data_IF_951200253537
#
_entry.id   IF_951200253537
#
_cell.length_a   1.000
_cell.length_b   1.000
_cell.length_c   1.000
_cell.angle_alpha   90.00
_cell.angle_beta   90.00
_cell.angle_gamma   90.00
#
_symmetry.space_group_name_H-M   'P 1'
#
loop_
_entity.id
_entity.type
_entity.pdbx_description
1 polymer ?
#
# COMPACT_ATOMS: atom_id res chain seq x y z
N UNK A 1 5.37 -13.78 4.82
CA UNK A 1 5.44 -12.91 3.21
C UNK A 1 4.67 -11.95 3.79
N UNK A 2 6.03 -10.80 3.53
CA UNK A 2 5.93 -9.54 4.34
C UNK A 2 4.26 -8.85 3.45
N UNK A 3 3.78 -7.73 3.91
CA UNK A 3 2.65 -6.82 3.42
C UNK A 3 3.39 -5.25 3.34
N UNK A 4 3.05 -4.79 2.17
CA UNK A 4 3.53 -3.76 1.81
C UNK A 4 2.40 -2.89 1.55
N UNK A 5 2.24 -1.39 1.99
CA UNK A 5 1.13 -0.94 1.44
C UNK A 5 1.82 0.74 0.91
N UNK A 6 1.19 1.99 0.43
CA UNK A 6 1.54 3.32 0.58
C UNK A 6 0.99 3.65 2.33
N UNK A 7 2.05 5.19 2.33
CA UNK A 7 2.27 5.71 3.29
C UNK A 7 0.83 5.97 4.03
N UNK A 8 0.57 6.35 4.96
CA UNK A 8 -0.45 7.05 5.99
C UNK A 8 -1.32 5.90 6.19
N UNK A 9 -2.80 6.54 7.01
CA UNK A 9 -3.54 5.71 7.91
C UNK A 9 -4.13 4.30 7.26
N UNK A 10 -3.87 4.32 5.96
CA UNK A 10 -4.30 2.98 5.93
C UNK A 10 -3.47 1.68 5.87
N UNK A 11 -2.25 1.61 5.91
CA UNK A 11 -1.18 1.06 6.80
C UNK A 11 -1.58 0.82 8.28
N UNK A 12 -2.01 1.53 8.86
CA UNK A 12 -2.18 1.28 10.56
C UNK A 12 -3.26 0.31 10.18
N UNK A 13 -4.48 1.01 9.62
CA UNK A 13 -5.78 0.04 9.34
C UNK A 13 -5.57 -1.22 8.84
N UNK A 14 -4.87 -1.63 8.08
CA UNK A 14 -4.55 -2.72 7.57
C UNK A 14 -4.22 -3.68 8.73
N UNK A 15 -2.67 -3.34 9.34
CA UNK A 15 -1.99 -4.15 10.30
C UNK A 15 -2.93 -4.39 11.30
N UNK A 16 -3.86 -3.53 11.95
CA UNK A 16 -4.88 -3.46 13.11
C UNK A 16 -6.16 -4.61 12.85
N UNK A 17 -6.73 -4.32 11.14
CA UNK A 17 -7.64 -5.52 10.96
C UNK A 17 -6.83 -6.81 11.08
N UNK A 18 -5.72 -7.01 10.46
CA UNK A 18 -5.12 -8.43 10.00
C UNK A 18 -4.10 -9.12 11.24
N UNK A 19 -3.63 -8.32 12.40
CA UNK A 19 -3.00 -8.42 13.31
C UNK A 19 -1.67 -8.51 13.14
N UNK A 20 -1.12 -7.89 11.90
CA UNK A 20 0.32 -8.26 11.84
C UNK A 20 1.01 -6.90 11.51
N UNK A 21 1.90 -6.90 11.60
CA UNK A 21 3.21 -5.88 11.11
C UNK A 21 3.11 -5.95 9.56
N UNK A 22 2.82 -4.38 9.07
CA UNK A 22 2.47 -4.14 8.01
C UNK A 22 3.74 -3.11 7.69
N UNK A 23 4.13 -3.22 6.36
CA UNK A 23 5.22 -1.97 5.93
C UNK A 23 4.52 -1.29 4.67
N UNK A 24 4.73 -0.21 5.40
CA UNK A 24 4.72 1.24 4.53
C UNK A 24 6.09 2.01 3.78
N UNK A 25 5.57 2.45 2.61
CA UNK A 25 6.35 3.22 2.30
C UNK A 25 6.04 4.40 1.54
N UNK A 26 7.16 5.42 1.72
CA UNK A 26 6.67 6.98 1.39
C UNK A 26 8.03 7.59 0.30
N UNK A 27 7.94 8.63 -0.90
CA UNK A 27 9.10 8.63 -1.39
C UNK A 27 9.61 9.94 -1.41
N UNK A 28 8.56 10.82 -0.57
CA UNK A 28 8.47 12.38 -0.26
C UNK A 28 8.91 12.18 1.51
N UNK A 29 10.44 12.81 1.49
CA UNK A 29 10.63 12.88 3.08
C UNK A 29 10.27 13.82 4.00
N UNK A 30 9.37 14.75 3.40
CA UNK A 30 8.53 15.45 4.49
C UNK A 30 7.37 14.72 4.78
N UNK A 31 6.68 14.40 3.87
CA UNK A 31 5.10 13.32 4.16
C UNK A 31 5.83 12.27 5.44
N UNK A 32 6.77 11.71 5.15
CA UNK A 32 7.53 10.75 5.67
C UNK A 32 7.69 10.94 6.73
N UNK A 33 8.51 11.86 7.29
CA UNK A 33 8.53 12.54 8.77
C UNK A 33 7.08 12.21 9.38
N UNK A 34 6.62 13.74 8.89
CA UNK A 34 4.84 13.40 9.17
C UNK A 34 3.98 12.34 9.44
N UNK A 35 4.59 11.58 8.79
CA UNK A 35 3.57 9.97 8.75
C UNK A 35 4.13 9.41 9.84
N UNK A 36 5.43 9.53 9.86
CA UNK A 36 6.48 8.50 11.23
C UNK A 36 5.76 9.30 12.11
N UNK A 37 5.98 10.41 12.62
CA UNK A 37 5.73 10.87 13.98
C UNK A 37 4.27 10.62 14.17
N UNK A 38 3.44 10.15 13.36
CA UNK A 38 1.77 10.11 13.45
C UNK A 38 2.03 9.20 13.78
N UNK A 39 2.35 7.96 13.28
CA UNK A 39 2.09 6.63 13.71
C UNK A 39 2.50 6.20 15.04
N UNK A 40 4.00 6.88 15.50
CA UNK A 40 4.31 7.06 16.52
C UNK A 40 3.42 6.94 18.33
N UNK A 41 3.14 8.41 17.68
CA UNK A 41 2.07 9.28 18.60
C UNK A 41 0.60 8.00 18.94
N UNK A 42 0.47 7.01 17.70
CA UNK A 42 -0.40 6.35 18.26
C UNK A 42 -0.51 5.01 18.34
N UNK A 43 1.03 4.56 18.14
CA UNK A 43 1.49 3.37 18.79
C UNK A 43 1.92 2.60 17.76
N UNK A 44 1.61 2.81 16.32
CA UNK A 44 0.97 1.71 15.07
C UNK A 44 2.34 0.47 15.14
N UNK A 45 2.00 -0.38 14.62
CA UNK A 45 2.84 -1.41 14.57
C UNK A 45 3.35 -1.51 13.11
N UNK A 46 3.20 -0.37 12.22
CA UNK A 46 3.72 0.08 10.61
C UNK A 46 5.41 0.16 10.88
N UNK A 47 5.91 -0.25 9.96
CA UNK A 47 7.25 -0.28 9.68
C UNK A 47 7.47 0.54 8.56
N UNK A 48 7.71 1.94 8.48
CA UNK A 48 7.65 2.56 7.78
C UNK A 48 9.06 3.25 6.64
N UNK A 49 9.34 3.07 5.63
CA UNK A 49 10.45 3.30 4.43
C UNK A 49 10.53 4.11 3.80
N UNK A 50 11.42 4.92 3.98
CA UNK A 50 11.44 6.23 2.99
C UNK A 50 12.29 6.15 1.65
N UNK A 51 11.57 4.93 0.71
CA UNK A 51 11.78 4.20 -0.31
C UNK A 51 10.67 3.70 -1.47
N UNK A 52 10.98 3.44 -2.45
CA UNK A 52 9.72 2.79 -2.92
C UNK A 52 9.69 1.46 -2.63
N UNK A 53 8.92 0.55 -2.93
CA UNK A 53 7.89 -0.96 -2.41
C UNK A 53 8.78 -1.82 -3.09
N UNK A 54 8.96 -1.44 -4.60
CA UNK A 54 10.27 -2.80 -4.86
C UNK A 54 11.64 -3.00 -4.27
N UNK A 55 12.15 -1.75 -3.86
CA UNK A 55 13.39 -1.53 -3.18
C UNK A 55 13.39 -2.01 -2.05
N UNK A 56 12.12 -1.45 -1.24
CA UNK A 56 12.03 -1.98 0.33
C UNK A 56 11.39 -3.48 0.27
N UNK A 57 11.27 -4.17 -0.81
CA UNK A 57 10.90 -5.81 -1.42
C UNK A 57 12.39 -6.49 -1.12
N UNK A 58 13.29 -5.66 -1.62
CA UNK A 58 14.70 -6.09 -1.98
C UNK A 58 14.87 -7.89 -2.58
N UNK A 59 13.88 -7.55 -3.68
CA UNK A 59 13.98 -8.63 -4.62
C UNK A 59 13.07 -10.06 -3.82
N UNK A 60 12.57 -9.39 -2.56
CA UNK A 60 12.32 -11.09 -2.16
C UNK A 60 10.74 -11.01 -2.40
N UNK A 61 9.54 -12.16 -2.78
CA UNK A 61 8.53 -12.14 -2.79
C UNK A 61 7.29 -11.36 -1.80
N UNK A 62 6.87 -10.76 -1.86
CA UNK A 62 5.97 -9.61 -1.35
C UNK A 62 4.76 -8.87 -1.64
N UNK A 63 3.79 -9.18 -0.74
CA UNK A 63 2.29 -8.88 -0.95
C UNK A 63 2.10 -7.32 -0.90
N UNK A 64 1.46 -6.37 -2.25
CA UNK A 64 0.93 -5.52 -1.95
C UNK A 64 -0.34 -5.01 -1.96
N UNK A 65 -0.59 -4.42 -1.08
CA UNK A 65 -2.34 -3.27 -1.11
C UNK A 65 -1.94 -2.50 -1.53
N UNK A 66 -3.03 -1.95 -2.30
CA UNK A 66 -3.04 -0.31 -2.84
C UNK A 66 -4.64 -0.09 -2.61
N UNK A 67 -4.36 0.69 -2.45
CA UNK A 67 -5.82 1.73 -1.97
C UNK A 67 -5.88 2.87 -3.49
N UNK A 68 -6.95 2.95 -3.76
CA UNK A 68 -6.62 3.79 -5.03
C UNK A 68 -7.88 4.52 -5.19
N UNK A 69 -8.83 5.58 -5.77
CA UNK A 69 -9.97 5.70 -6.07
C UNK A 69 -10.52 6.09 -7.58
N UNK A 70 -11.40 6.22 -7.91
CA UNK A 70 -12.44 6.69 -9.32
C UNK A 70 -11.33 7.88 -9.29
N UNK A 71 -10.51 8.39 -9.18
CA UNK A 71 -9.60 9.66 -9.83
C UNK A 71 -8.62 8.81 -10.40
N UNK A 72 -8.08 7.77 -9.81
CA UNK A 72 -6.45 7.68 -10.29
C UNK A 72 -6.36 7.23 -11.67
N UNK A 73 -5.39 8.04 -12.35
CA UNK A 73 -4.97 7.98 -14.37
C UNK A 73 -5.26 6.94 -14.51
N UNK A 74 -5.62 6.55 -15.45
CA UNK A 74 -5.84 5.16 -16.43
C UNK A 74 -4.45 4.59 -16.27
N UNK A 75 -4.05 3.62 -16.46
CA UNK A 75 -2.52 2.92 -16.47
C UNK A 75 -1.52 2.99 -15.38
N UNK A 76 -2.04 4.03 -14.35
CA UNK A 76 -1.19 4.49 -13.19
C UNK A 76 -0.44 2.73 -12.58
N UNK A 77 -1.78 2.34 -12.18
CA UNK A 77 -1.00 0.81 -11.72
C UNK A 77 -0.78 0.02 -12.08
N UNK A 78 -0.78 -0.16 -13.43
CA UNK A 78 -0.11 -1.38 -14.17
C UNK A 78 0.86 -0.75 -14.74
N UNK A 79 1.19 0.17 -14.79
CA UNK A 79 3.18 0.64 -14.69
C UNK A 79 3.76 0.67 -13.07
N UNK A 80 3.33 0.67 -11.95
CA UNK A 80 4.07 1.13 -11.21
C UNK A 80 4.00 -0.31 -10.49
N UNK A 81 3.20 -1.22 -11.20
CA UNK A 81 3.91 -2.69 -10.57
C UNK A 81 3.58 -3.66 -11.66
N UNK A 82 4.04 -3.24 -12.66
CA UNK A 82 4.54 -4.07 -14.12
C UNK A 82 5.16 -5.11 -13.62
N UNK A 83 5.00 -6.51 -13.79
CA UNK A 83 5.47 -7.58 -13.68
C UNK A 83 5.41 -8.15 -12.20
N UNK A 84 4.25 -7.55 -11.53
CA UNK A 84 3.70 -8.38 -10.42
C UNK A 84 2.69 -8.85 -10.63
N UNK A 85 2.03 -10.07 -10.37
CA UNK A 85 1.03 -10.97 -10.25
C UNK A 85 -0.56 -9.51 -9.65
N UNK A 86 -1.23 -9.59 -10.32
CA UNK A 86 -2.70 -9.16 -9.70
C UNK A 86 -3.48 -9.82 -9.30
N UNK A 87 -3.81 -10.25 -7.56
CA UNK A 87 -4.78 -11.35 -7.45
C UNK A 87 -6.07 -11.09 -6.85
N UNK A 88 -6.23 -9.75 -6.85
CA UNK A 88 -7.57 -9.49 -6.21
C UNK A 88 -7.80 -8.12 -6.30
N UNK A 89 -9.17 -7.45 -6.87
CA UNK A 89 -9.75 -6.06 -6.93
C UNK A 89 -10.43 -6.17 -5.97
N UNK A 90 -11.08 -5.29 -4.48
CA UNK A 90 -12.22 -5.03 -4.22
C UNK A 90 -12.74 -4.06 -3.70
N UNK A 91 -13.91 -3.69 -4.58
CA UNK A 91 -15.12 -2.79 -4.65
C UNK A 91 -15.90 -2.33 -3.36
N UNK A 92 -15.60 -1.72 -2.96
CA UNK A 92 -16.48 -1.58 -1.77
C UNK A 92 -17.85 -0.92 -2.47
N UNK A 93 -19.04 -0.92 -2.04
CA UNK A 93 -20.22 -0.08 -2.48
C UNK A 93 -20.01 1.16 -2.40
N UNK A 94 -20.54 1.64 -2.73
CA UNK A 94 -20.43 3.71 -2.47
C UNK A 94 -21.21 3.69 -0.75
N UNK A 95 -20.48 4.41 0.11
CA UNK A 95 -21.57 4.58 1.28
C UNK A 95 -21.85 6.00 1.06
N UNK A 96 -21.52 6.74 0.58
CA UNK A 96 -22.15 8.59 0.11
C UNK A 96 -22.28 8.45 -1.05
N UNK A 97 -23.62 9.67 -1.52
CA UNK A 97 -24.19 9.66 -2.21
C UNK A 97 -23.28 10.35 -3.48
N UNK A 98 -22.37 11.27 -2.83
CA UNK A 98 -21.36 11.96 -3.90
C UNK A 98 -19.73 11.67 -3.03
N UNK A 99 -18.46 11.51 -3.97
CA UNK A 99 -17.36 11.49 -3.39
C UNK A 99 -16.57 10.72 -4.04
N UNK A 100 -15.26 10.22 -4.38
CA UNK A 100 -14.51 9.18 -5.14
C UNK A 100 -14.91 7.70 -4.02
N UNK A 101 -14.90 7.10 -5.28
CA UNK A 101 -15.18 5.52 -5.17
C UNK A 101 -13.85 5.32 -4.45
N UNK A 102 -13.78 4.12 -3.67
CA UNK A 102 -12.32 3.78 -3.11
C UNK A 102 -12.75 2.18 -3.74
N UNK A 103 -11.25 1.52 -4.38
CA UNK A 103 -10.75 0.32 -5.06
C UNK A 103 -9.72 0.19 -3.77
N UNK A 104 -9.85 -1.51 -3.65
CA UNK A 104 -8.08 -2.09 -3.14
C UNK A 104 -7.46 -3.07 -4.19
N UNK A 105 -6.43 -2.85 -4.75
CA UNK A 105 -6.06 -3.76 -5.41
C UNK A 105 -4.91 -4.67 -4.23
N UNK A 106 -4.84 -5.82 -4.67
CA UNK A 106 -3.59 -6.84 -4.05
C UNK A 106 -2.97 -7.28 -5.36
N UNK A 107 -1.36 -7.04 -5.12
CA UNK A 107 -0.36 -7.49 -6.06
C UNK A 107 0.18 -8.61 -5.30
N UNK A 108 0.57 -9.51 -6.37
CA UNK A 108 2.14 -9.97 -5.43
C UNK A 108 3.17 -9.57 -6.78
N UNK A 109 4.63 -9.02 -5.95
CA UNK A 109 5.46 -8.94 -6.75
C UNK A 109 6.29 -10.26 -6.33
N UNK A 110 7.32 -10.19 -7.19
CA UNK A 110 8.36 -11.37 -6.76
C UNK A 110 8.13 -13.14 -7.88
N UNK A 111 6.99 -12.66 -8.55
CA UNK A 111 6.87 -13.92 -9.11
C UNK A 111 7.51 -14.13 -10.33
N UNK A 112 8.42 -13.61 -10.86
CA UNK A 112 8.82 -13.98 -12.00
C UNK A 112 10.49 -13.99 -11.32
N UNK A 113 10.55 -15.79 -11.69
CA UNK A 113 11.96 -16.32 -11.79
C UNK A 113 12.01 -16.25 -13.58
N UNK A 114 13.04 -15.46 -14.14
CA UNK A 114 14.12 -15.96 -14.84
C UNK A 114 14.49 -14.45 -15.66
#
# INVERSE_FOLDING_TARGET
MDLFCGSGNFSHHLGTRFGIAVHASELDPAVHDATRHNLDRIGAGTRLHLDDIRRSCDGRPCLVAVKTNDRIAHDSLDRSFAGAEHLRSITPPPVLPYGANMDFHLYRLGSGHG
#
